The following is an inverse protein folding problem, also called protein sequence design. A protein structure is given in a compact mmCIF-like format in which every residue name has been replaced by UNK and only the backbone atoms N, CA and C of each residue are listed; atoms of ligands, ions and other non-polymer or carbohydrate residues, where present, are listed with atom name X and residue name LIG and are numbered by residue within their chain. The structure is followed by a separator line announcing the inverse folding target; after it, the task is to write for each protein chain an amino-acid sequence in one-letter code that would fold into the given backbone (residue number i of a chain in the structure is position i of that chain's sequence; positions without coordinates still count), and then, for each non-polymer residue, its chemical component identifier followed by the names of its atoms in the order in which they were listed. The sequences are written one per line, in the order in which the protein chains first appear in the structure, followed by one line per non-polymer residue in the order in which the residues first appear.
data_IF_683610075045
#
_entry.id   IF_683610075045
#
_cell.length_a   1.000
_cell.length_b   1.000
_cell.length_c   1.000
_cell.angle_alpha   90.00
_cell.angle_beta   90.00
_cell.angle_gamma   90.00
#
_symmetry.space_group_name_H-M   'P 1'
#
loop_
_entity.id
_entity.type
_entity.pdbx_description
1 polymer ?
#
# COMPACT_ATOMS: atom_id res chain seq x y z
N UNK A 1 -20.53 -17.39 -3.28
CA UNK A 1 -20.88 -16.23 -2.27
C UNK A 1 -21.07 -16.42 -1.04
N UNK A 2 -21.71 -16.75 0.01
CA UNK A 2 -22.00 -16.85 1.84
C UNK A 2 -20.77 -16.87 2.04
N UNK A 3 -19.44 -17.91 1.60
CA UNK A 3 -18.03 -17.62 2.20
C UNK A 3 -17.13 -16.56 1.88
N UNK A 4 -17.61 -15.51 1.26
CA UNK A 4 -16.97 -14.65 0.74
C UNK A 4 -17.02 -13.53 1.48
N UNK A 5 -18.84 -13.48 2.15
CA UNK A 5 -19.53 -12.51 3.24
C UNK A 5 -18.73 -12.45 4.49
N UNK A 6 -18.47 -14.55 4.61
CA UNK A 6 -18.41 -14.69 5.65
C UNK A 6 -16.62 -13.96 6.51
N UNK A 7 -16.22 -14.39 5.29
CA UNK A 7 -14.68 -13.91 5.46
C UNK A 7 -14.25 -12.21 5.56
N UNK A 8 -15.60 -11.62 4.74
CA UNK A 8 -15.43 -9.76 5.15
C UNK A 8 -16.07 -9.45 6.14
N UNK A 9 -17.04 -10.56 6.78
CA UNK A 9 -17.56 -10.12 7.84
C UNK A 9 -16.81 -10.45 9.36
N UNK A 10 -15.60 -11.56 8.83
CA UNK A 10 -14.80 -11.68 9.94
C UNK A 10 -13.88 -10.67 10.07
N UNK A 11 -13.02 -10.31 8.72
CA UNK A 11 -12.54 -9.09 8.57
C UNK A 11 -12.94 -7.77 9.48
N UNK A 12 -13.91 -7.45 8.97
CA UNK A 12 -15.00 -6.24 9.81
C UNK A 12 -15.20 -6.63 10.96
N UNK A 13 -15.19 -7.96 11.69
CA UNK A 13 -15.52 -8.56 13.30
C UNK A 13 -14.46 -8.33 14.40
N UNK A 14 -12.89 -8.06 13.25
CA UNK A 14 -11.91 -8.28 14.03
C UNK A 14 -11.32 -6.52 14.25
N UNK A 15 -11.67 -5.81 13.19
CA UNK A 15 -11.73 -4.49 13.32
C UNK A 15 -12.44 -3.98 14.59
N UNK A 16 -13.67 -4.37 15.06
CA UNK A 16 -14.77 -3.62 16.05
C UNK A 16 -14.34 -4.34 17.39
N UNK A 17 -13.04 -5.19 17.62
CA UNK A 17 -12.77 -5.85 19.07
C UNK A 17 -11.94 -4.75 19.72
N UNK A 18 -11.39 -3.70 18.71
CA UNK A 18 -10.31 -2.76 19.46
C UNK A 18 -10.81 -1.38 20.16
N UNK A 19 -11.33 -1.80 21.70
CA UNK A 19 -11.84 -0.96 22.18
C UNK A 19 -10.08 -0.02 22.81
N UNK A 20 -10.08 1.23 22.88
CA UNK A 20 -9.56 2.14 23.60
C UNK A 20 -8.35 2.18 22.76
N UNK A 21 -7.69 1.64 21.55
CA UNK A 21 -6.79 1.59 20.67
C UNK A 21 -6.73 3.22 19.83
N UNK A 22 -5.80 3.72 20.02
CA UNK A 22 -5.43 5.08 18.75
C UNK A 22 -5.55 4.34 17.62
N UNK A 23 -5.74 4.99 16.58
CA UNK A 23 -5.41 4.54 15.16
C UNK A 23 -4.89 5.65 14.24
N UNK A 24 -4.23 5.71 13.31
CA UNK A 24 -3.41 6.64 12.68
C UNK A 24 -4.22 6.18 11.17
N UNK A 25 -4.76 6.83 10.58
CA UNK A 25 -5.44 7.01 9.23
C UNK A 25 -4.82 7.94 8.92
N UNK A 26 -4.35 8.08 7.19
CA UNK A 26 -3.66 8.72 6.04
C UNK A 26 -3.96 8.94 4.96
N UNK A 27 -4.91 9.89 4.85
CA UNK A 27 -5.31 9.81 2.96
C UNK A 27 -4.12 11.25 2.59
N UNK A 28 -4.15 10.39 1.24
CA UNK A 28 -2.83 11.51 0.74
C UNK A 28 -2.84 10.91 -0.88
N UNK A 29 -2.64 12.45 -1.32
CA UNK A 29 -2.37 12.65 -3.01
C UNK A 29 -1.21 12.23 -3.68
N UNK A 30 -0.59 11.67 -4.42
CA UNK A 30 0.23 11.60 -5.24
C UNK A 30 0.47 12.10 -6.61
N UNK A 31 1.79 12.45 -6.83
CA UNK A 31 1.67 12.83 -8.20
C UNK A 31 3.12 13.11 -8.77
N UNK A 32 3.44 12.60 -9.98
CA UNK A 32 4.54 11.51 -10.64
C UNK A 32 5.08 11.00 -11.91
N UNK A 33 5.64 10.78 -11.86
CA UNK A 33 6.44 9.94 -13.23
C UNK A 33 6.40 8.41 -13.38
N UNK A 34 5.71 8.13 -14.65
CA UNK A 34 5.24 6.56 -15.08
C UNK A 34 6.25 6.58 -16.56
N UNK A 35 6.68 5.30 -16.42
CA UNK A 35 7.31 4.76 -17.36
C UNK A 35 7.23 3.23 -17.47
N UNK A 36 6.63 2.49 -18.62
CA UNK A 36 6.01 1.60 -18.62
C UNK A 36 6.20 1.10 -20.28
N UNK A 37 6.48 -0.41 -19.40
CA UNK A 37 7.20 -1.41 -21.12
C UNK A 37 5.65 -2.31 -21.43
N UNK A 38 4.86 -2.57 -22.21
CA UNK A 38 4.05 -3.60 -22.15
C UNK A 38 4.00 -4.17 -23.66
N UNK A 39 4.66 -5.03 -23.61
CA UNK A 39 5.31 -6.56 -24.63
C UNK A 39 3.87 -6.98 -25.50
N UNK A 40 2.60 -6.80 -24.20
CA UNK A 40 1.57 -7.67 -24.98
C UNK A 40 0.30 -6.54 -25.94
N UNK A 41 1.01 -4.91 -25.29
CA UNK A 41 -0.02 -4.05 -26.39
C UNK A 41 1.44 -3.42 -27.48
N UNK A 42 2.25 -2.94 -27.09
CA UNK A 42 3.44 -2.31 -27.56
C UNK A 42 4.71 -2.70 -27.28
N UNK A 43 5.56 -3.32 -28.09
CA UNK A 43 7.34 -3.50 -27.59
C UNK A 43 7.89 -1.72 -27.12
N UNK A 44 7.10 -0.78 -26.94
CA UNK A 44 8.21 0.45 -27.10
C UNK A 44 7.61 1.14 -25.88
N UNK A 45 8.76 1.41 -25.55
CA UNK A 45 8.70 1.95 -23.82
C UNK A 45 7.81 3.28 -23.51
N UNK A 46 7.35 3.88 -22.84
CA UNK A 46 6.38 4.87 -22.43
C UNK A 46 6.62 5.39 -21.55
N UNK A 47 6.56 6.85 -21.72
CA UNK A 47 6.90 7.43 -20.35
C UNK A 47 5.44 8.49 -20.10
N UNK A 48 5.34 8.92 -19.00
CA UNK A 48 4.74 10.16 -18.77
C UNK A 48 4.03 10.26 -17.67
N UNK A 49 3.00 10.45 -17.37
CA UNK A 49 2.82 11.46 -15.59
C UNK A 49 1.80 10.12 -15.05
N UNK A 50 1.22 10.27 -13.76
CA UNK A 50 0.05 9.72 -12.46
C UNK A 50 -0.40 10.25 -11.62
N UNK A 51 -1.49 10.29 -11.84
CA UNK A 51 -1.87 11.12 -9.97
C UNK A 51 -2.38 9.75 -9.44
N UNK A 52 -2.82 9.49 -8.09
CA UNK A 52 -3.20 9.32 -7.17
C UNK A 52 -3.91 9.68 -6.20
N UNK A 53 -4.48 8.81 -5.59
CA UNK A 53 -5.34 9.07 -3.97
C UNK A 53 -5.07 7.65 -3.14
N UNK A 54 -4.99 8.10 -1.99
CA UNK A 54 -4.70 6.43 -0.97
C UNK A 54 -5.53 7.49 0.34
N UNK A 55 -5.51 6.01 0.58
CA UNK A 55 -5.81 6.06 2.32
C UNK A 55 -4.64 4.99 3.22
N UNK A 56 -4.17 5.08 4.22
CA UNK A 56 -3.53 3.86 4.65
C UNK A 56 -4.11 4.28 6.00
N UNK A 57 -3.85 3.47 7.07
CA UNK A 57 -4.23 2.89 8.40
C UNK A 57 -3.05 1.97 9.28
N UNK A 58 -3.21 2.62 10.05
CA UNK A 58 -2.08 1.72 11.23
C UNK A 58 -2.84 1.53 12.50
N UNK A 59 -2.62 0.39 13.26
CA UNK A 59 -3.60 0.07 14.54
C UNK A 59 -2.18 -0.94 15.28
N UNK A 60 -2.54 -0.80 16.13
CA UNK A 60 -1.32 -1.95 17.29
C UNK A 60 -2.77 -3.18 17.86
N UNK A 61 -2.42 -4.28 17.67
CA UNK A 61 -2.94 -5.53 18.14
C UNK A 61 -3.45 -5.55 19.13
N UNK A 62 -2.62 -4.75 20.26
CA UNK A 62 -2.63 -4.90 21.80
C UNK A 62 -3.27 -3.21 22.49
N UNK A 63 -3.95 -3.69 23.23
CA UNK A 63 -4.19 -2.39 24.60
C UNK A 63 -2.71 -2.45 25.23
N UNK A 64 -1.77 -2.17 25.05
CA UNK A 64 -0.89 -1.69 25.90
C UNK A 64 -1.27 -0.03 25.97
N UNK A 65 -0.88 0.52 27.08
CA UNK A 65 -1.36 1.69 27.23
C UNK A 65 0.24 2.47 26.62
N UNK A 66 0.68 2.09 25.53
CA UNK A 66 1.63 3.06 24.87
C UNK A 66 0.61 4.39 24.90
N UNK A 67 0.80 5.31 25.52
CA UNK A 67 0.46 6.20 25.45
C UNK A 67 0.59 7.06 24.31
N UNK A 68 -0.36 6.93 23.19
CA UNK A 68 -0.48 7.47 21.90
C UNK A 68 1.04 6.98 21.42
N UNK A 69 0.77 6.98 19.46
CA UNK A 69 1.85 7.19 18.86
C UNK A 69 1.77 8.79 18.79
N UNK A 70 1.54 9.88 20.00
CA UNK A 70 2.01 10.52 20.25
C UNK A 70 3.57 10.63 20.13
N UNK A 71 4.22 11.32 19.16
CA UNK A 71 5.77 11.71 18.64
C UNK A 71 6.26 11.96 20.39
N UNK A 72 6.86 11.12 20.60
CA UNK A 72 7.53 10.76 21.89
C UNK A 72 7.89 12.37 22.55
N UNK A 73 6.88 13.17 23.66
CA UNK A 73 6.92 13.82 23.99
C UNK A 73 8.45 13.94 25.11
N UNK A 74 9.22 14.99 25.00
CA UNK A 74 10.45 14.96 26.09
C UNK A 74 10.26 14.49 27.19
N UNK A 75 9.34 14.95 27.89
CA UNK A 75 8.86 14.69 29.31
C UNK A 75 8.87 13.18 30.00
N UNK A 76 8.36 12.21 28.89
CA UNK A 76 8.20 10.51 29.44
C UNK A 76 10.03 10.07 29.34
N UNK A 77 11.31 10.76 29.18
CA UNK A 77 12.71 10.23 29.29
C UNK A 77 12.94 10.08 30.99
N UNK A 78 12.25 9.96 31.75
CA UNK A 78 12.48 9.07 33.21
C UNK A 78 12.13 8.05 33.41
N UNK A 79 10.84 7.52 32.72
CA UNK A 79 10.89 5.77 32.94
C UNK A 79 11.69 4.85 32.35
N UNK A 80 12.42 4.46 32.79
CA UNK A 80 12.77 2.62 32.82
C UNK A 80 14.18 2.66 31.56
N UNK A 81 15.31 2.75 31.49
CA UNK A 81 16.34 3.19 31.15
C UNK A 81 16.60 2.32 29.81
N UNK A 82 16.26 1.35 29.91
CA UNK A 82 16.71 -0.14 28.64
C UNK A 82 15.86 -0.91 28.27
N UNK A 83 14.12 -0.67 28.11
CA UNK A 83 13.43 -1.82 27.22
C UNK A 83 13.16 -1.59 25.80
N UNK A 84 13.53 -2.10 24.91
CA UNK A 84 13.51 -2.59 23.90
C UNK A 84 12.14 -2.80 23.76
N UNK A 85 11.18 -1.89 23.64
CA UNK A 85 9.62 -2.28 23.93
C UNK A 85 8.69 -3.21 22.50
N UNK A 86 8.84 -4.64 21.99
CA UNK A 86 7.85 -5.38 20.98
C UNK A 86 6.80 -4.76 20.94
N UNK A 87 5.93 -5.16 19.77
CA UNK A 87 4.93 -4.90 19.72
C UNK A 87 4.10 -5.51 18.28
N UNK A 88 2.94 -6.43 18.01
CA UNK A 88 1.98 -6.66 17.11
C UNK A 88 1.45 -5.31 16.80
N UNK A 89 1.49 -4.82 15.12
CA UNK A 89 0.45 -4.57 14.90
C UNK A 89 0.22 -4.26 13.65
N UNK A 90 -0.62 -3.35 12.86
CA UNK A 90 -1.09 -3.89 11.10
C UNK A 90 -1.42 -2.86 10.63
N UNK A 91 -1.31 -2.92 9.45
CA UNK A 91 -1.11 -1.33 8.04
C UNK A 91 -2.24 -1.97 7.29
N UNK A 92 -2.62 -1.35 6.81
CA UNK A 92 -4.01 -2.07 5.52
C UNK A 92 -3.93 -0.51 4.71
N UNK A 93 -3.74 -0.58 3.50
CA UNK A 93 -3.83 0.31 2.34
C UNK A 93 -4.61 0.20 1.61
N UNK A 94 -5.17 1.25 0.74
CA UNK A 94 -5.94 1.16 -0.41
C UNK A 94 -5.49 2.45 -1.01
N UNK A 95 -4.78 2.40 -2.57
CA UNK A 95 -5.03 3.05 -3.83
C UNK A 95 -5.47 2.72 -4.93
N UNK A 96 -5.71 4.42 -5.52
CA UNK A 96 -6.58 4.35 -6.78
C UNK A 96 -5.47 5.54 -7.48
N UNK A 97 -5.06 4.98 -8.58
CA UNK A 97 -4.21 5.66 -9.48
C UNK A 97 -5.00 5.68 -10.79
N UNK A 98 -4.25 6.98 -11.76
CA UNK A 98 -4.68 7.50 -13.25
C UNK A 98 -3.46 7.77 -13.49
N UNK A 99 -2.84 6.89 -15.11
CA UNK A 99 -1.75 7.59 -15.63
C UNK A 99 -2.17 7.61 -17.20
N UNK A 100 -1.20 8.40 -17.61
CA UNK A 100 -1.04 8.60 -18.74
C UNK A 100 0.35 8.76 -19.76
N UNK A 101 0.32 8.08 -20.55
CA UNK A 101 1.75 8.02 -21.39
C UNK A 101 1.86 7.91 -22.81
N UNK A 102 3.03 8.19 -23.28
CA UNK A 102 3.34 8.33 -24.69
C UNK A 102 4.32 7.23 -25.24
N UNK A 103 4.61 7.13 -26.34
CA UNK A 103 5.62 6.49 -26.84
C UNK A 103 6.95 7.76 -27.40
N UNK A 104 7.77 7.10 -27.15
CA UNK A 104 9.01 8.33 -27.55
C UNK A 104 8.86 9.39 -28.58
N UNK A 105 8.27 8.60 -29.76
CA UNK A 105 7.54 9.87 -30.65
C UNK A 105 6.32 10.21 -30.69
N UNK A 106 5.56 10.51 -29.40
CA UNK A 106 4.45 11.01 -28.95
C UNK A 106 3.37 9.99 -30.14
N UNK A 107 3.36 8.89 -31.01
CA UNK A 107 2.61 9.09 -31.71
C UNK A 107 1.48 7.94 -31.14
N UNK A 108 1.92 7.48 -29.99
CA UNK A 108 0.84 6.12 -29.13
C UNK A 108 0.89 6.80 -27.71
N UNK A 109 -0.22 6.53 -27.57
CA UNK A 109 -0.77 6.93 -26.11
C UNK A 109 -1.30 5.66 -25.52
N UNK A 110 -1.00 5.47 -24.35
CA UNK A 110 -1.75 4.51 -23.24
C UNK A 110 -1.99 5.39 -21.99
N UNK A 111 -3.54 5.10 -21.70
CA UNK A 111 -3.97 5.45 -20.21
C UNK A 111 -4.11 3.48 -19.32
N UNK A 112 -3.42 4.48 -17.87
CA UNK A 112 -4.00 3.23 -17.72
C UNK A 112 -4.52 3.89 -16.23
N UNK A 113 -5.75 2.92 -15.46
CA UNK A 113 -5.86 3.18 -14.36
C UNK A 113 -6.29 1.76 -13.32
N UNK A 114 -5.83 2.10 -12.32
CA UNK A 114 -4.61 0.93 -11.55
C UNK A 114 -5.62 1.13 -9.68
N UNK A 115 -5.98 0.37 -9.41
CA UNK A 115 -6.64 0.00 -7.94
C UNK A 115 -5.66 -0.94 -6.74
N UNK A 116 -5.05 -0.53 -6.27
CA UNK A 116 -4.32 -1.33 -5.60
C UNK A 116 -4.56 -1.00 -3.84
N UNK A 117 -4.45 -2.54 -3.33
CA UNK A 117 -4.79 -2.19 -1.44
C UNK A 117 -3.84 -3.57 -0.73
N UNK A 118 -3.87 -3.38 -0.06
CA UNK A 118 -3.38 -4.79 1.25
C UNK A 118 -3.52 -4.31 2.65
N UNK A 119 -3.02 -5.64 2.95
CA UNK A 119 -3.24 -5.72 4.83
C UNK A 119 -2.09 -6.53 5.21
N UNK A 120 -1.47 -6.24 6.34
CA UNK A 120 -0.27 -6.64 6.61
C UNK A 120 -0.23 -6.58 8.24
N UNK A 121 0.45 -7.43 8.49
CA UNK A 121 1.00 -7.55 10.12
C UNK A 121 2.49 -7.30 10.38
N UNK A 122 2.41 -6.82 11.47
CA UNK A 122 4.19 -6.86 11.53
C UNK A 122 4.47 -6.33 13.12
N UNK A 123 5.48 -6.92 13.08
CA UNK A 123 6.26 -6.69 14.62
C UNK A 123 7.10 -5.12 14.84
N UNK A 124 6.64 -4.62 15.84
CA UNK A 124 7.34 -3.45 16.30
C UNK A 124 8.47 -3.44 17.08
N UNK A 125 9.73 -2.84 17.21
CA UNK A 125 10.60 -2.86 17.81
C UNK A 125 11.01 -1.29 18.25
N UNK A 126 10.29 -0.61 19.47
CA UNK A 126 10.23 0.71 19.26
C UNK A 126 11.69 0.78 20.55
N UNK A 127 12.96 1.45 19.80
CA UNK A 127 13.92 1.89 20.91
C UNK A 127 13.94 3.30 21.34
N UNK A 128 13.13 3.47 22.63
CA UNK A 128 12.78 4.21 23.03
C UNK A 128 14.20 5.47 23.17
N UNK A 129 15.20 5.43 23.71
CA UNK A 129 16.55 6.18 23.79
C UNK A 129 16.51 6.95 22.75
N UNK A 130 16.69 5.92 21.29
CA UNK A 130 16.84 6.78 20.31
C UNK A 130 15.19 7.50 19.16
N UNK A 131 14.46 7.07 19.35
CA UNK A 131 13.40 7.73 19.14
C UNK A 131 13.20 6.71 17.43
N UNK A 132 14.28 5.47 17.68
CA UNK A 132 14.23 4.57 16.45
C UNK A 132 13.26 3.64 16.52
N UNK A 133 12.28 3.07 15.54
CA UNK A 133 11.84 2.16 15.59
C UNK A 133 11.87 1.23 14.30
N UNK A 134 11.94 -0.06 14.22
CA UNK A 134 12.20 -0.74 13.11
C UNK A 134 10.44 -2.02 13.00
N UNK A 135 10.77 -1.85 11.69
CA UNK A 135 9.19 -2.88 11.28
C UNK A 135 9.47 -4.69 10.74
N UNK A 136 8.85 -5.17 11.01
CA UNK A 136 9.15 -6.30 10.40
C UNK A 136 8.01 -7.49 10.08
N UNK A 137 7.47 -7.57 8.88
CA UNK A 137 6.21 -8.45 9.00
C UNK A 137 5.91 -8.75 7.60
N UNK A 138 5.11 -10.12 7.49
CA UNK A 138 3.88 -10.00 5.86
C UNK A 138 3.37 -9.07 5.86
N UNK A 139 2.83 -8.66 4.69
CA UNK A 139 1.93 -7.94 4.26
C UNK A 139 1.05 -8.61 2.68
N UNK A 140 -0.24 -8.78 2.47
CA UNK A 140 -0.79 -9.52 1.52
C UNK A 140 -0.96 -8.04 0.34
N UNK A 141 -1.02 -8.07 -0.62
CA UNK A 141 -1.07 -6.91 -1.45
C UNK A 141 -1.79 -7.05 -2.29
N UNK A 142 -2.60 -6.77 -3.34
CA UNK A 142 -3.42 -6.71 -4.37
C UNK A 142 -3.36 -5.70 -5.39
N UNK A 143 -3.07 -5.84 -6.22
CA UNK A 143 -3.25 -5.06 -7.55
C UNK A 143 -3.89 -5.17 -8.61
N UNK A 144 -4.26 -4.55 -9.55
CA UNK A 144 -5.51 -4.32 -10.18
C UNK A 144 -5.20 -2.96 -11.31
N UNK A 145 -4.46 -3.42 -12.75
CA UNK A 145 -4.55 -2.31 -13.74
C UNK A 145 -4.64 -2.75 -15.09
N UNK A 146 -5.93 -1.47 -15.25
CA UNK A 146 -6.41 -1.79 -16.51
C UNK A 146 -5.83 -0.54 -17.46
N UNK A 147 -5.35 -1.04 -18.70
CA UNK A 147 -4.71 0.09 -19.66
C UNK A 147 -5.40 -0.33 -21.06
N UNK A 148 -5.55 1.26 -21.62
CA UNK A 148 -6.15 1.82 -22.96
C UNK A 148 -4.99 2.15 -23.62
N UNK A 149 -4.88 1.41 -24.60
CA UNK A 149 -3.74 1.63 -25.79
C UNK A 149 -4.76 2.46 -26.70
N UNK A 150 -4.92 4.00 -27.15
CA UNK A 150 -5.42 4.54 -27.94
C UNK A 150 -5.33 4.42 -29.08
N UNK A 151 -3.80 4.20 -30.02
CA UNK A 151 -3.62 3.51 -31.71
C UNK A 151 -3.94 2.65 -31.59
N UNK A 152 -3.94 1.09 -30.94
CA UNK A 152 -4.26 -0.33 -31.15
C UNK A 152 -6.03 -0.51 -31.75
N UNK A 153 -5.92 -1.11 -33.14
CA UNK A 153 -7.64 -1.18 -32.96
C UNK A 153 -7.64 -2.57 -32.87
N UNK A 154 -7.02 -3.81 -32.97
CA UNK A 154 -7.05 -5.17 -32.53
C UNK A 154 -6.93 -5.24 -31.18
N UNK A 155 -6.02 -4.77 -30.21
CA UNK A 155 -6.22 -4.88 -28.91
C UNK A 155 -6.04 -3.43 -28.04
N UNK A 156 -7.32 -3.28 -28.23
CA UNK A 156 -7.21 -1.58 -27.54
C UNK A 156 -7.37 -1.93 -25.65
N UNK A 157 -7.55 -2.71 -25.56
CA UNK A 157 -7.51 -3.06 -23.33
C UNK A 157 -6.75 -4.09 -23.39
N UNK A 158 -6.27 -3.60 -22.26
CA UNK A 158 -5.41 -5.33 -21.43
C UNK A 158 -5.49 -4.57 -20.12
N UNK A 159 -5.90 -6.18 -18.87
CA UNK A 159 -6.16 -5.94 -17.70
C UNK A 159 -4.99 -6.99 -17.51
N UNK A 160 -4.80 -6.83 -15.72
CA UNK A 160 -3.74 -7.23 -15.13
C UNK A 160 -4.15 -7.23 -13.76
N UNK A 161 -4.03 -8.56 -13.27
CA UNK A 161 -4.38 -8.95 -11.79
C UNK A 161 -3.48 -9.37 -10.81
N UNK A 162 -3.24 -9.09 -9.52
CA UNK A 162 -2.26 -9.51 -8.89
C UNK A 162 -2.39 -10.10 -7.57
N UNK A 163 -2.39 -11.23 -7.13
CA UNK A 163 -2.60 -10.89 -5.05
C UNK A 163 -1.10 -11.57 -5.44
N UNK A 164 -0.31 -10.78 -4.00
CA UNK A 164 1.00 -11.03 -3.72
C UNK A 164 0.85 -11.21 -2.01
N UNK A 165 2.03 -12.30 -1.71
CA UNK A 165 1.91 -12.27 -0.05
C UNK A 165 3.77 -11.96 -0.50
N UNK A 166 3.78 -10.37 0.33
CA UNK A 166 5.37 -9.10 0.30
C UNK A 166 5.83 -9.86 1.62
N UNK A 167 6.71 -9.85 1.77
CA UNK A 167 7.72 -9.46 2.64
C UNK A 167 7.94 -7.98 3.11
N UNK A 168 7.52 -7.29 4.17
CA UNK A 168 7.27 -5.88 4.81
C UNK A 168 8.69 -5.72 5.55
N UNK A 169 9.68 -4.41 5.12
CA UNK A 169 10.71 -3.84 6.49
C UNK A 169 10.29 -2.59 6.01
N UNK A 170 10.38 -1.76 7.46
CA UNK A 170 10.92 -0.44 7.93
C UNK A 170 11.87 -0.21 9.04
N UNK A 171 11.87 1.31 8.66
CA UNK A 171 12.91 1.83 9.85
C UNK A 171 11.47 3.34 9.45
N UNK A 172 11.74 3.68 11.16
CA UNK A 172 11.18 5.35 11.47
C UNK A 172 11.81 5.81 12.75
N UNK A 173 12.07 7.10 12.20
CA UNK A 173 12.68 7.93 13.39
C UNK A 173 11.75 9.03 14.12
N UNK A 174 11.58 9.33 15.04
CA UNK A 174 10.98 10.16 15.77
C UNK A 174 11.77 11.36 16.73
N UNK A 175 11.71 12.33 16.06
CA UNK A 175 12.61 13.43 16.81
C UNK A 175 11.25 14.70 16.66
N UNK A 176 12.03 15.67 17.68
CA UNK A 176 11.43 17.05 18.00
C UNK A 176 12.25 18.21 17.66
N UNK A 177 11.91 19.22 17.15
CA UNK A 177 12.61 20.30 16.49
C UNK A 177 12.11 21.36 16.86
N UNK A 178 12.19 22.21 17.62
CA UNK A 178 11.43 23.44 18.19
C UNK A 178 10.24 22.91 19.07
N UNK A 179 9.17 23.69 18.02
CA UNK A 179 7.43 23.35 18.43
C UNK A 179 6.96 22.38 17.85
N UNK A 180 7.59 21.18 16.95
CA UNK A 180 7.00 20.49 15.91
C UNK A 180 7.75 19.21 16.24
N UNK A 181 6.86 18.28 16.33
CA UNK A 181 7.32 17.05 16.13
C UNK A 181 7.50 16.44 14.53
N UNK A 182 8.32 15.45 14.47
CA UNK A 182 9.08 15.19 13.17
C UNK A 182 8.80 13.51 13.51
N UNK A 183 7.91 12.62 12.86
CA UNK A 183 8.80 11.33 11.86
C UNK A 183 9.42 10.74 10.59
N UNK A 184 10.58 10.89 10.44
CA UNK A 184 11.14 9.93 9.25
C UNK A 184 10.73 8.65 9.22
N UNK A 185 10.24 7.60 8.04
CA UNK A 185 9.69 6.68 7.99
C UNK A 185 9.94 5.82 6.16
N UNK A 186 10.73 4.89 6.59
CA UNK A 186 11.11 4.78 5.12
C UNK A 186 10.56 3.02 5.30
N UNK A 187 9.87 2.78 4.24
CA UNK A 187 9.55 1.22 4.34
C UNK A 187 9.77 0.89 2.86
N UNK A 188 9.73 -0.33 3.31
CA UNK A 188 10.35 -1.25 1.75
C UNK A 188 8.93 -2.48 1.88
N UNK A 189 8.83 -3.02 1.06
CA UNK A 189 7.80 -4.14 0.17
C UNK A 189 8.32 -4.62 -0.80
N UNK A 190 8.32 -6.33 -1.00
CA UNK A 190 8.97 -6.99 -1.74
C UNK A 190 7.81 -8.19 -1.47
N UNK A 191 6.92 -8.66 -3.08
CA UNK A 191 6.88 -9.67 -3.36
C UNK A 191 7.72 -10.95 -2.78
N UNK A 192 7.34 -12.01 -2.19
CA UNK A 192 7.58 -13.24 -2.48
C UNK A 192 7.07 -14.55 -2.97
N UNK A 193 5.80 -14.44 -2.95
CA UNK A 193 5.12 -15.38 -3.63
C UNK A 193 3.64 -14.98 -4.32
N UNK A 194 2.75 -15.65 -5.17
CA UNK A 194 1.67 -14.37 -5.39
C UNK A 194 1.05 -15.35 -6.61
N UNK A 195 -0.19 -14.87 -6.40
CA UNK A 195 -0.68 -15.13 -7.61
C UNK A 195 -1.14 -13.97 -8.63
N UNK A 196 -1.19 -14.60 -10.00
CA UNK A 196 -1.42 -13.26 -11.27
C UNK A 196 -2.56 -13.94 -12.24
N UNK A 197 -2.94 -12.67 -12.67
CA UNK A 197 -3.90 -13.11 -13.96
C UNK A 197 -3.20 -12.39 -15.07
N UNK A 198 -2.58 -12.54 -16.31
CA UNK A 198 -2.45 -12.14 -17.06
C UNK A 198 -3.35 -12.50 -18.58
N UNK A 199 -3.70 -11.52 -19.67
CA UNK A 199 -3.90 -12.13 -21.01
C UNK A 199 -3.01 -13.03 -21.71
N UNK A 200 -3.47 -14.13 -22.58
CA UNK A 200 -2.34 -14.13 -23.37
C UNK A 200 -2.42 -13.18 -24.62
N UNK A 201 -0.99 -13.18 -25.05
CA UNK A 201 -0.71 -12.23 -25.97
C UNK A 201 -2.04 -12.58 -27.45
N UNK A 202 -2.61 -13.47 -27.52
CA UNK A 202 -3.49 -13.89 -28.34
C UNK A 202 -4.88 -13.49 -28.22
N UNK A 203 -5.18 -13.46 -26.73
CA UNK A 203 -6.24 -13.54 -26.84
C UNK A 203 -6.82 -12.40 -26.62
N UNK A 204 -8.05 -11.73 -27.44
CA UNK A 204 -9.14 -10.89 -27.56
C UNK A 204 -9.74 -10.91 -26.14
N UNK A 205 -10.00 -9.93 -25.78
CA UNK A 205 -10.78 -9.22 -24.52
C UNK A 205 -12.03 -10.54 -24.81
N UNK A 206 -12.81 -10.49 -26.01
CA UNK A 206 -13.89 -10.97 -26.32
C UNK A 206 -13.99 -12.88 -25.97
N UNK A 207 -12.96 -13.02 -26.14
CA UNK A 207 -12.32 -14.81 -25.65
C UNK A 207 -12.13 -14.74 -23.69
N UNK A 208 -11.70 -13.33 -23.24
CA UNK A 208 -11.81 -13.55 -21.83
C UNK A 208 -12.61 -13.68 -21.32
N UNK A 209 -13.80 -12.90 -21.58
CA UNK A 209 -15.05 -12.53 -21.27
C UNK A 209 -16.04 -13.94 -21.88
N UNK A 210 -16.00 -14.45 -22.90
CA UNK A 210 -16.60 -15.77 -23.11
C UNK A 210 -16.29 -16.92 -22.66
N UNK A 211 -15.44 -17.45 -21.51
CA UNK A 211 -14.73 -18.39 -20.44
C UNK A 211 -13.66 -19.04 -20.89
N UNK A 212 -13.00 -18.24 -21.65
CA UNK A 212 -11.73 -19.07 -22.07
C UNK A 212 -10.53 -18.53 -21.27
N UNK A 213 -10.10 -19.84 -20.59
CA UNK A 213 -9.91 -19.52 -19.42
C UNK A 213 -8.52 -18.59 -19.31
N UNK A 214 -8.59 -17.23 -18.84
CA UNK A 214 -7.07 -16.75 -18.74
C UNK A 214 -6.41 -17.25 -17.95
N UNK A 215 -5.08 -17.39 -18.00
CA UNK A 215 -4.12 -17.91 -17.26
C UNK A 215 -3.77 -17.40 -16.11
N UNK A 216 -4.14 -17.96 -15.02
CA UNK A 216 -4.00 -17.81 -13.55
C UNK A 216 -2.71 -18.73 -13.02
N UNK A 217 -1.63 -18.21 -12.95
CA UNK A 217 -0.52 -18.77 -12.72
C UNK A 217 0.38 -18.41 -11.00
N UNK A 218 1.07 -18.74 -10.09
CA UNK A 218 1.94 -18.71 -9.26
C UNK A 218 2.89 -18.18 -9.79
N UNK A 219 3.43 -17.03 -8.46
CA UNK A 219 4.24 -16.08 -9.20
C UNK A 219 5.40 -16.12 -7.94
N UNK A 220 6.24 -15.83 -8.31
CA UNK A 220 7.56 -16.09 -7.04
C UNK A 220 8.63 -15.06 -7.44
N UNK A 221 9.65 -14.22 -6.87
CA UNK A 221 10.28 -13.36 -7.29
C UNK A 221 10.87 -13.55 -8.99
N UNK A 222 11.64 -15.13 -9.37
CA UNK A 222 11.62 -14.92 -10.43
C UNK A 222 11.01 -14.72 -11.68
N UNK A 223 9.34 -14.77 -11.38
CA UNK A 223 8.89 -14.26 -12.32
C UNK A 223 7.94 -13.85 -12.85
N UNK A 224 8.13 -12.91 -11.73
CA UNK A 224 6.74 -11.70 -11.19
C UNK A 224 7.68 -10.77 -10.27
N UNK A 225 8.27 -9.83 -10.09
CA UNK A 225 9.04 -8.78 -9.35
C UNK A 225 7.93 -7.67 -9.28
N UNK A 226 7.80 -7.24 -7.61
CA UNK A 226 7.45 -6.25 -6.98
C UNK A 226 7.88 -5.83 -6.25
N UNK A 227 8.42 -4.71 -6.49
CA UNK A 227 9.75 -3.49 -5.12
C UNK A 227 8.65 -2.29 -4.89
N UNK A 228 8.50 -2.19 -3.65
CA UNK A 228 7.57 -0.95 -3.42
C UNK A 228 8.94 -0.28 -2.71
N UNK A 229 8.76 1.25 -2.57
CA UNK A 229 9.81 1.83 -1.72
C UNK A 229 9.14 3.17 -1.19
N UNK A 230 9.09 3.34 -0.19
CA UNK A 230 8.04 4.59 0.52
C UNK A 230 8.91 5.46 1.81
N UNK A 231 9.30 6.68 1.51
CA UNK A 231 10.15 7.54 2.57
C UNK A 231 9.25 8.58 2.49
N UNK A 232 8.77 9.12 3.80
CA UNK A 232 7.97 9.86 4.31
C UNK A 232 8.26 10.82 5.44
N UNK A 233 7.71 11.72 5.79
CA UNK A 233 8.23 12.48 6.46
C UNK A 233 6.54 13.53 6.92
N UNK A 234 6.00 12.83 8.52
CA UNK A 234 5.10 13.17 9.26
C UNK A 234 5.50 14.42 9.66
N UNK A 235 4.82 15.22 9.85
CA UNK A 235 4.90 16.96 10.42
C UNK A 235 3.87 17.06 11.56
N UNK A 236 4.03 17.26 12.73
CA UNK A 236 2.88 17.39 13.89
C UNK A 236 2.78 18.71 14.08
N UNK A 237 2.00 19.67 13.68
CA UNK A 237 1.44 20.70 14.43
C UNK A 237 0.82 20.84 15.82
N UNK A 238 0.06 22.02 16.01
CA UNK A 238 -0.58 22.26 17.22
C UNK A 238 -2.14 21.32 16.75
N UNK A 239 -2.83 21.60 15.61
CA UNK A 239 -3.65 21.41 15.24
C UNK A 239 -3.93 20.46 13.94
N UNK A 240 -3.12 20.25 13.59
CA UNK A 240 -3.42 19.20 12.42
C UNK A 240 -1.89 18.35 12.02
N UNK A 241 -1.67 17.13 11.11
CA UNK A 241 -0.50 16.19 10.91
C UNK A 241 -0.92 16.33 9.70
N UNK A 242 0.47 16.16 9.44
CA UNK A 242 0.40 16.30 7.21
C UNK A 242 1.77 15.52 7.07
N UNK A 243 1.62 15.02 6.18
CA UNK A 243 2.67 13.68 5.21
C UNK A 243 3.08 14.45 4.37
N UNK A 244 4.46 14.16 4.03
CA UNK A 244 4.93 14.80 2.86
C UNK A 244 5.94 13.24 2.44
N UNK A 245 6.61 12.95 1.13
CA UNK A 245 6.85 11.65 0.77
C UNK A 245 6.92 11.35 -0.24
N UNK A 246 8.40 10.50 -0.84
CA UNK A 246 8.20 10.37 -1.95
C UNK A 246 7.54 8.35 -1.79
N UNK A 247 7.23 7.94 -3.22
CA UNK A 247 7.11 6.43 -3.83
C UNK A 247 7.82 6.23 -4.84
N UNK A 248 8.23 4.99 -4.50
CA UNK A 248 8.89 4.41 -5.84
C UNK A 248 8.39 2.70 -5.80
N UNK A 249 7.58 2.51 -6.85
CA UNK A 249 7.37 1.29 -7.10
C UNK A 249 7.80 0.85 -8.67
N UNK A 250 8.19 -0.26 -8.32
CA UNK A 250 8.84 -1.16 -9.57
C UNK A 250 7.80 -2.59 -9.87
N UNK A 251 7.46 -2.45 -10.60
CA UNK A 251 6.74 -4.03 -10.97
C UNK A 251 7.39 -4.50 -12.22
N UNK A 252 7.72 -5.72 -12.71
CA UNK A 252 8.47 -6.45 -13.66
C UNK A 252 7.78 -7.77 -13.54
N UNK A 253 6.98 -8.09 -14.67
CA UNK A 253 7.07 -9.69 -14.65
C UNK A 253 7.17 -10.39 -16.40
N UNK A 254 7.35 -11.61 -16.66
CA UNK A 254 7.92 -12.15 -17.98
C UNK A 254 7.13 -13.62 -18.21
N UNK A 255 6.48 -13.85 -19.05
CA UNK A 255 5.97 -14.77 -19.75
C UNK A 255 6.35 -15.11 -21.14
N UNK A 256 6.80 -16.26 -21.51
CA UNK A 256 7.06 -16.62 -23.18
C UNK A 256 7.68 -15.88 -23.77
N UNK A 257 8.89 -15.17 -23.47
CA UNK A 257 9.32 -13.94 -24.00
C UNK A 257 8.48 -12.96 -24.21
N UNK A 258 7.56 -12.58 -23.55
CA UNK A 258 6.95 -10.96 -23.07
C UNK A 258 7.23 -10.50 -21.75
N UNK A 259 7.44 -9.63 -21.68
CA UNK A 259 7.79 -8.45 -20.51
C UNK A 259 6.72 -7.66 -20.91
N UNK A 260 6.72 -7.12 -18.94
CA UNK A 260 5.69 -6.51 -18.59
C UNK A 260 6.77 -5.57 -17.83
N UNK A 261 6.94 -4.25 -17.67
CA UNK A 261 7.75 -3.53 -16.81
C UNK A 261 6.85 -2.09 -16.75
N UNK A 262 6.95 -1.57 -15.26
CA UNK A 262 6.69 -0.49 -14.55
C UNK A 262 6.91 0.21 -13.58
N UNK A 263 7.54 1.15 -14.17
CA UNK A 263 8.65 1.77 -13.10
C UNK A 263 7.67 3.52 -12.62
N UNK A 264 7.38 3.33 -11.71
CA UNK A 264 6.75 4.72 -10.97
C UNK A 264 7.21 5.97 -9.61
N UNK A 265 7.53 7.03 -9.97
CA UNK A 265 8.18 7.25 -8.81
C UNK A 265 7.51 8.66 -8.52
N UNK A 266 6.69 8.82 -7.27
CA UNK A 266 5.82 9.82 -7.32
C UNK A 266 6.17 10.85 -6.00
N UNK A 267 5.79 12.05 -5.49
CA UNK A 267 5.54 12.93 -4.40
C UNK A 267 4.08 12.42 -3.93
N UNK A 268 4.73 13.08 -2.71
CA UNK A 268 3.17 12.41 -1.61
C UNK A 268 2.61 13.58 -0.93
N UNK A 269 1.83 13.68 -0.96
CA UNK A 269 1.40 14.91 0.14
C UNK A 269 -0.43 14.29 0.65
N UNK A 270 -0.37 14.01 1.90
CA UNK A 270 -1.27 13.84 2.99
C UNK A 270 -1.45 14.56 4.62
N UNK A 271 -2.94 14.21 4.33
CA UNK A 271 -3.77 14.64 6.12
C UNK A 271 -3.39 13.32 7.13
N UNK A 272 -2.83 13.36 8.49
CA UNK A 272 -3.11 12.28 9.38
C UNK A 272 -4.30 12.78 10.33
N UNK A 273 -5.12 11.69 10.81
CA UNK A 273 -5.61 11.63 12.04
C UNK A 273 -5.64 10.74 12.62
N UNK A 274 -5.72 10.95 13.46
CA UNK A 274 -5.65 10.15 15.37
C UNK A 274 -7.05 9.47 15.72
N UNK A 275 -7.96 8.95 16.13
CA UNK A 275 -9.04 8.80 15.89
C UNK A 275 -8.99 7.92 17.37
N UNK A 276 -10.06 7.44 18.70
CA UNK A 276 -9.84 6.43 19.45
C UNK A 276 -11.28 6.16 18.96
N UNK A 277 -11.28 4.68 18.75
CA UNK A 277 -12.98 4.22 18.91
C UNK A 277 -13.01 3.38 20.27
N UNK A 278 -14.21 4.58 20.67
CA UNK A 278 -14.94 4.09 22.06
C UNK A 278 -15.88 3.15 21.56
N UNK A 279 -15.60 1.58 22.42
CA UNK A 279 -16.99 0.74 22.71
C UNK A 279 -18.12 1.43 23.10
N UNK A 280 -18.99 1.01 21.99
CA UNK A 280 -20.47 1.27 22.62
C UNK A 280 -20.79 0.85 24.21
N UNK A 281 -21.00 1.41 25.00
CA UNK A 281 -21.41 1.06 26.65
C UNK A 281 -21.93 -0.37 26.42
N UNK A 282 -22.17 -1.18 26.30
CA UNK A 282 -22.59 -2.22 26.12
C UNK A 282 -24.21 -2.51 26.95
N UNK A 283 -25.50 -2.00 26.04
CA UNK A 283 -26.61 -2.36 26.59
C UNK A 283 -26.94 -2.97 27.20
N UNK A 284 -26.17 -3.73 28.27
CA UNK A 284 -26.59 -4.88 29.24
C UNK A 284 -27.35 -3.86 30.27
N UNK A 285 -28.70 -3.55 29.99
CA UNK A 285 -29.68 -2.92 31.00
C UNK A 285 -31.14 -3.35 30.88
N UNK A 286 -31.11 -4.55 29.84
CA UNK A 286 -32.44 -5.16 30.09
C UNK A 286 -32.51 -6.04 31.12
N UNK A 287 -32.97 -5.41 32.77
CA UNK A 287 -33.09 -6.41 33.57
C UNK A 287 -34.54 -6.28 33.69
N UNK A 288 -35.06 -7.28 33.08
CA UNK A 288 -36.98 -7.16 33.69
C UNK A 288 -36.83 -7.27 35.40
#
# INVERSE_FOLDING_TARGET
MKKAILMAALILASTVAAQNVEHENILHISYGGLWQQDQYLSPLLYSGQRVGIGNEWWQPFRRTPVKGWRMLSADTAHIADHAVQGHWAHVGRFDGQFGRTYSAAYTNLIYSLGVSGGWGAYYNWCFRRTGIELLLGPYLDFDWLGKLHGSSVNKPYSMDVALDLCAMGGISWSFRARRTSYRLRYLARANVVGVDFLPDYWQSYYEITEGVPGRVRCTTLTNHRTLRHELTMDMQFIRSTWRVGIKHEYVEYGERGMMFSREQVSAVVGCIWHYRIHPAKSLTAWSL
#
